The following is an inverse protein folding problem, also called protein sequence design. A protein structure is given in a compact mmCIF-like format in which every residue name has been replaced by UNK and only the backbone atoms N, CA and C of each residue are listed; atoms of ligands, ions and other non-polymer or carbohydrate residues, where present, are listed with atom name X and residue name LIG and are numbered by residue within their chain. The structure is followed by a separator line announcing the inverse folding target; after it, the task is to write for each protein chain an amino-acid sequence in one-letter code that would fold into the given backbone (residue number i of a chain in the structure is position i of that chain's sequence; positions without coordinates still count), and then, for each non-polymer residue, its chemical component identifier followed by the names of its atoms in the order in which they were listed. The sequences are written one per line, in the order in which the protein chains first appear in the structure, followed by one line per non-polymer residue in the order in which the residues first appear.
data_IF_472646704494
#
_entry.id   IF_472646704494
#
_cell.length_a   1.000
_cell.length_b   1.000
_cell.length_c   1.000
_cell.angle_alpha   90.00
_cell.angle_beta   90.00
_cell.angle_gamma   90.00
#
_symmetry.space_group_name_H-M   'P 1'
#
loop_
_entity.id
_entity.type
_entity.pdbx_description
1 polymer ?
#
# COMPACT_ATOMS: atom_id res chain seq x y z
N UNK A 1 52.59 -27.46 -8.63
CA UNK A 1 51.23 -28.06 -9.70
C UNK A 1 50.99 -28.88 -9.21
N UNK A 2 50.28 -29.46 -8.40
CA UNK A 2 49.66 -30.58 -7.45
C UNK A 2 47.45 -29.94 -7.60
N UNK A 3 47.25 -30.23 -8.94
CA UNK A 3 45.89 -30.15 -9.81
C UNK A 3 45.59 -31.98 -9.37
N UNK A 4 45.26 -32.23 -7.66
CA UNK A 4 44.45 -33.53 -8.07
C UNK A 4 43.63 -33.27 -6.42
N UNK A 5 43.23 -32.06 -5.92
CA UNK A 5 42.06 -31.94 -4.69
C UNK A 5 41.21 -31.18 -5.00
N UNK A 6 40.70 -30.95 -6.30
CA UNK A 6 39.37 -30.30 -6.88
C UNK A 6 37.82 -31.27 -7.07
N UNK A 7 38.22 -32.75 -6.31
CA UNK A 7 37.28 -33.57 -6.00
C UNK A 7 36.69 -34.51 -5.37
N UNK A 8 36.60 -34.01 -4.65
CA UNK A 8 36.13 -34.98 -3.18
C UNK A 8 34.43 -34.24 -2.82
N UNK A 9 33.88 -35.01 -4.22
CA UNK A 9 32.59 -35.46 -3.67
C UNK A 9 31.91 -34.62 -2.68
N UNK A 10 30.96 -33.81 -2.81
CA UNK A 10 29.48 -34.01 -2.92
C UNK A 10 28.51 -35.19 -2.21
N UNK A 11 29.08 -35.89 -1.00
CA UNK A 11 28.17 -36.99 -0.28
C UNK A 11 27.95 -35.53 0.96
N UNK A 12 28.66 -34.77 1.65
CA UNK A 12 28.41 -34.67 2.83
C UNK A 12 28.33 -32.93 2.22
N UNK A 13 27.25 -32.46 2.70
CA UNK A 13 26.89 -30.85 2.69
C UNK A 13 27.14 -30.34 3.92
N UNK A 14 27.52 -29.18 4.05
CA UNK A 14 27.02 -28.71 5.52
C UNK A 14 25.68 -27.47 5.25
N UNK A 15 24.85 -27.43 6.02
CA UNK A 15 23.72 -26.84 5.67
C UNK A 15 23.36 -25.88 6.86
N UNK A 16 23.56 -24.65 6.81
CA UNK A 16 22.98 -23.60 7.63
C UNK A 16 21.54 -23.82 8.25
N UNK A 17 21.32 -24.08 9.52
CA UNK A 17 20.29 -24.28 9.96
C UNK A 17 19.34 -22.81 10.67
N UNK A 18 20.16 -21.98 10.94
CA UNK A 18 19.68 -20.96 11.49
C UNK A 18 20.42 -20.80 12.85
N UNK A 19 20.53 -19.44 13.63
CA UNK A 19 21.50 -19.46 14.73
C UNK A 19 22.62 -19.47 14.78
N UNK A 20 23.74 -19.09 13.93
CA UNK A 20 24.86 -18.98 13.56
C UNK A 20 25.50 -21.21 13.69
N UNK A 21 24.61 -22.09 13.20
CA UNK A 21 24.50 -23.39 13.72
C UNK A 21 24.81 -24.27 11.98
N UNK A 22 25.87 -25.03 11.77
CA UNK A 22 25.45 -25.50 10.59
C UNK A 22 26.25 -27.21 11.14
N UNK A 23 25.02 -27.72 10.29
CA UNK A 23 24.67 -29.23 10.43
C UNK A 23 25.61 -29.77 9.42
N UNK A 24 26.22 -31.07 9.34
CA UNK A 24 26.41 -31.57 8.36
C UNK A 24 25.40 -32.89 7.84
N UNK A 25 25.16 -32.69 6.66
CA UNK A 25 24.24 -33.93 5.77
C UNK A 25 24.53 -34.71 4.35
N UNK A 26 24.45 -35.46 4.17
CA UNK A 26 24.33 -36.02 3.45
C UNK A 26 23.66 -35.32 2.04
N UNK A 27 24.46 -35.28 0.55
CA UNK A 27 23.53 -34.56 -0.40
C UNK A 27 22.03 -35.23 -0.88
N UNK A 28 21.59 -36.00 -0.19
CA UNK A 28 20.46 -36.71 -0.52
C UNK A 28 19.54 -35.42 0.80
N UNK A 29 19.27 -35.90 1.65
CA UNK A 29 18.94 -35.30 2.99
C UNK A 29 18.60 -33.94 2.62
N UNK A 30 20.20 -33.12 2.78
CA UNK A 30 20.16 -31.79 2.53
C UNK A 30 19.12 -31.51 1.21
N UNK A 31 18.71 -31.75 -0.30
CA UNK A 31 18.06 -31.55 -1.27
C UNK A 31 16.74 -31.71 -0.33
N UNK A 32 16.04 -32.49 0.37
CA UNK A 32 14.81 -32.68 1.31
C UNK A 32 15.11 -31.45 2.35
N UNK A 33 15.43 -31.30 2.62
CA UNK A 33 15.29 -29.91 3.80
C UNK A 33 15.11 -28.72 2.95
N UNK A 34 15.98 -28.53 1.84
CA UNK A 34 15.72 -27.22 1.20
C UNK A 34 14.01 -27.05 0.31
N UNK A 35 13.95 -28.20 0.45
CA UNK A 35 12.13 -28.43 -0.28
C UNK A 35 11.39 -28.43 0.43
N UNK A 36 11.44 -28.93 1.91
CA UNK A 36 10.76 -28.97 2.93
C UNK A 36 11.21 -26.94 3.52
N UNK A 37 11.90 -26.31 3.16
CA UNK A 37 12.12 -24.93 3.87
C UNK A 37 11.04 -23.92 2.32
N UNK A 38 11.63 -24.66 1.11
CA UNK A 38 10.71 -23.54 -0.04
C UNK A 38 9.32 -24.29 -0.28
N UNK A 39 8.50 -25.25 0.83
CA UNK A 39 7.06 -25.63 0.73
C UNK A 39 6.76 -24.92 2.36
N UNK A 40 7.56 -24.14 2.64
CA UNK A 40 7.02 -23.57 4.31
C UNK A 40 6.93 -22.45 3.96
N UNK A 41 7.72 -21.81 2.81
CA UNK A 41 7.85 -20.63 2.35
C UNK A 41 6.50 -20.39 1.80
N UNK A 42 6.19 -20.91 0.65
CA UNK A 42 5.50 -21.11 -0.26
C UNK A 42 4.18 -20.93 1.01
N UNK A 43 4.08 -22.10 1.69
CA UNK A 43 2.67 -21.38 2.20
C UNK A 43 2.25 -20.54 3.31
N UNK A 44 3.35 -19.65 3.62
CA UNK A 44 3.52 -18.19 4.01
C UNK A 44 3.15 -17.64 3.27
N UNK A 45 3.51 -17.36 1.96
CA UNK A 45 2.95 -16.71 1.10
C UNK A 45 1.90 -16.88 0.72
N UNK A 46 1.28 -18.42 0.64
CA UNK A 46 -0.07 -18.42 0.07
C UNK A 46 -0.98 -17.61 1.94
N UNK A 47 -0.50 -17.74 2.52
CA UNK A 47 -1.17 -17.09 4.10
C UNK A 47 -1.44 -15.41 3.88
N UNK A 48 -0.46 -14.89 3.67
CA UNK A 48 -0.04 -13.52 3.82
C UNK A 48 -0.84 -12.69 2.50
N UNK A 49 -1.35 -13.46 1.15
CA UNK A 49 -1.98 -13.02 0.23
C UNK A 49 -3.15 -12.75 0.09
N UNK A 50 -3.93 -13.51 0.92
CA UNK A 50 -5.43 -13.05 1.40
C UNK A 50 -5.82 -11.56 2.39
N UNK A 51 -4.59 -12.11 3.26
CA UNK A 51 -4.36 -10.75 4.46
C UNK A 51 -4.08 -9.68 3.70
N UNK A 52 -3.27 -9.81 2.90
CA UNK A 52 -3.45 -7.70 2.01
C UNK A 52 -3.91 -7.59 1.24
N UNK A 53 -4.87 -8.69 0.65
CA UNK A 53 -6.18 -8.14 -0.16
C UNK A 53 -7.15 -7.75 0.79
N UNK A 54 -7.64 -8.23 1.81
CA UNK A 54 -8.87 -7.89 2.88
C UNK A 54 -8.15 -6.60 3.03
N UNK A 55 -7.22 -6.46 3.91
CA UNK A 55 -6.33 -4.88 4.56
C UNK A 55 -6.48 -3.79 3.01
N UNK A 56 -6.46 -4.30 1.63
CA UNK A 56 -6.73 -3.40 0.66
C UNK A 56 -8.05 -3.14 0.71
N UNK A 57 -9.03 -4.09 0.70
CA UNK A 57 -10.53 -3.94 0.01
C UNK A 57 -11.14 -3.08 1.31
N UNK A 58 -10.36 -3.18 2.85
CA UNK A 58 -10.99 -2.21 3.78
C UNK A 58 -10.58 -0.83 3.45
N UNK A 59 -9.50 -0.68 3.32
CA UNK A 59 -8.73 0.66 2.32
C UNK A 59 -9.73 1.48 1.87
N UNK A 60 -10.34 0.53 0.63
CA UNK A 60 -10.69 1.20 -0.33
C UNK A 60 -12.30 1.61 0.10
N UNK A 61 -13.19 0.56 0.77
CA UNK A 61 -13.91 0.54 1.12
C UNK A 61 -14.53 2.06 2.01
N UNK A 62 -13.48 2.40 3.23
CA UNK A 62 -13.19 3.33 3.71
C UNK A 62 -12.95 4.92 3.13
N UNK A 63 -12.09 4.60 2.06
CA UNK A 63 -11.83 5.61 1.24
C UNK A 63 -13.07 6.23 0.19
N UNK A 64 -13.81 5.01 -0.14
CA UNK A 64 -15.48 5.54 -0.90
C UNK A 64 -16.63 6.07 -0.13
N UNK A 65 -16.33 5.47 1.29
CA UNK A 65 -17.39 6.17 2.40
C UNK A 65 -16.98 7.37 2.78
N UNK A 66 -15.57 7.79 2.61
CA UNK A 66 -15.18 9.38 2.80
C UNK A 66 -15.56 10.20 1.63
N UNK A 67 -15.51 9.65 0.82
CA UNK A 67 -15.47 10.27 -0.21
C UNK A 67 -17.41 10.81 -0.51
N UNK A 68 -18.06 9.75 -0.26
CA UNK A 68 -19.60 9.50 0.10
C UNK A 68 -19.89 10.80 0.91
N UNK A 69 -19.33 10.84 2.23
CA UNK A 69 -19.54 11.44 3.39
C UNK A 69 -19.28 12.96 2.77
N UNK A 70 -18.12 13.06 1.64
CA UNK A 70 -17.93 14.48 1.62
C UNK A 70 -19.16 15.12 0.74
N UNK A 71 -19.59 13.97 -0.30
CA UNK A 71 -20.17 14.46 -1.40
C UNK A 71 -21.66 14.86 -0.68
N UNK A 72 -21.72 14.35 0.00
CA UNK A 72 -23.40 14.32 1.34
C UNK A 72 -22.83 16.00 1.89
N UNK A 73 -22.04 15.94 2.32
CA UNK A 73 -21.79 17.09 2.83
C UNK A 73 -21.64 18.24 2.22
N UNK A 74 -21.12 18.43 0.75
CA UNK A 74 -20.98 19.53 -0.23
C UNK A 74 -22.81 19.51 -0.59
N UNK A 75 -23.20 18.46 -0.69
CA UNK A 75 -24.59 18.44 -1.47
C UNK A 75 -25.98 19.49 -0.22
N UNK A 76 -25.36 19.17 0.82
CA UNK A 76 -26.08 19.71 2.26
C UNK A 76 -25.84 21.01 2.52
N UNK A 77 -24.28 21.37 2.12
CA UNK A 77 -23.76 22.67 2.17
C UNK A 77 -24.06 23.30 0.84
N UNK A 78 -25.54 23.61 0.47
CA UNK A 78 -25.45 24.40 -1.01
C UNK A 78 -24.36 25.36 -1.18
N UNK A 79 -23.43 25.52 -1.90
CA UNK A 79 -22.57 26.14 -2.37
C UNK A 79 -23.18 27.61 -2.88
N UNK A 80 -23.81 28.45 -2.16
CA UNK A 80 -24.21 29.37 -2.46
C UNK A 80 -23.17 30.03 -3.61
N UNK A 81 -23.34 30.16 -4.79
CA UNK A 81 -22.15 30.81 -5.76
C UNK A 81 -21.90 32.44 -4.72
N UNK A 82 -20.68 32.93 -5.22
CA UNK A 82 -20.46 33.97 -4.02
C UNK A 82 -20.94 35.03 -4.78
N UNK A 83 -22.09 35.33 -5.59
CA UNK A 83 -22.23 36.52 -6.50
C UNK A 83 -24.27 37.06 -5.79
N UNK A 84 -24.46 36.71 -4.32
CA UNK A 84 -25.86 37.30 -4.12
C UNK A 84 -24.85 37.37 -2.60
N UNK A 85 -24.46 38.46 -2.47
CA UNK A 85 -23.76 39.06 -0.78
C UNK A 85 -25.54 40.32 -0.61
N UNK A 86 -26.41 39.86 -0.20
CA UNK A 86 -27.88 41.09 0.17
C UNK A 86 -27.68 42.46 1.60
N UNK A 87 -26.46 42.77 1.72
CA UNK A 87 -26.07 43.53 2.65
C UNK A 87 -25.51 44.57 2.52
N UNK A 88 -24.58 45.15 1.41
CA UNK A 88 -24.10 45.92 1.41
C UNK A 88 -25.30 47.74 0.76
N UNK A 89 -25.32 48.14 1.88
CA UNK A 89 -26.07 49.46 1.64
C UNK A 89 -25.27 50.41 0.75
N UNK A 90 -25.01 50.28 -0.49
CA UNK A 90 -24.15 51.49 -0.73
C UNK A 90 -25.45 52.85 -0.33
N UNK A 91 -24.44 53.79 -0.43
CA UNK A 91 -25.13 54.78 -0.12
C UNK A 91 -25.54 55.24 -1.48
N UNK A 92 -26.81 55.56 -1.77
CA UNK A 92 -27.23 56.01 -3.42
C UNK A 92 -27.26 57.64 -2.97
N UNK A 93 -26.57 58.17 -4.17
CA UNK A 93 -26.69 59.49 -4.45
C UNK A 93 -27.62 60.13 -5.09
N UNK A 94 -28.61 59.90 -4.88
CA UNK A 94 -29.96 60.88 -5.42
C UNK A 94 -29.07 62.33 -5.35
N UNK A 95 -28.81 62.89 -6.81
CA UNK A 95 -29.46 64.03 -7.36
C UNK A 95 -28.50 64.08 -8.51
N UNK A 96 -29.86 63.62 -9.43
CA UNK A 96 -30.39 64.75 -10.37
C UNK A 96 -30.17 66.00 -10.92
N UNK A 97 -29.74 65.83 -12.43
CA UNK A 97 -30.13 66.69 -13.40
C UNK A 97 -29.80 68.12 -13.32
N UNK A 98 -28.92 68.47 -14.32
CA UNK A 98 -28.60 69.56 -14.81
C UNK A 98 -27.97 69.71 -16.44
N UNK A 99 -28.53 69.51 -17.33
CA UNK A 99 -29.65 70.32 -18.63
C UNK A 99 -28.07 70.54 -18.93
N UNK A 100 -27.92 70.27 -20.54
CA UNK A 100 -27.62 71.56 -21.88
C UNK A 100 -26.44 71.78 -21.56
N UNK A 101 -25.21 71.20 -22.01
CA UNK A 101 -24.12 72.00 -23.03
C UNK A 101 -23.40 71.01 -24.08
#
# INVERSE_FOLDING_TARGET
MTLLEVWNYVEHVLIDVGTGYYVEKAASDARDFFKRKIDFLTKQIEKIQPALQEKHAMKQAVMEMMSLKIQQLTASQAVVPVYWIPSICLPRPAFYIKTLF
#
